data_IF_045301883941
#
_entry.id   IF_045301883941
#
_cell.length_a   1.000
_cell.length_b   1.000
_cell.length_c   1.000
_cell.angle_alpha   90.00
_cell.angle_beta   90.00
_cell.angle_gamma   90.00
#
_symmetry.space_group_name_H-M   'P 1'
#
loop_
_entity.id
_entity.type
_entity.pdbx_description
1 polymer ?
#
# COMPACT_ATOMS: atom_id res chain seq x y z
N UNK A 1 7.54 -23.52 -29.23
CA UNK A 1 8.39 -23.22 -28.07
C UNK A 1 7.47 -22.97 -26.91
N UNK A 2 7.17 -23.84 -25.66
CA UNK A 2 5.96 -23.56 -25.26
C UNK A 2 6.36 -22.22 -24.28
N UNK A 3 5.92 -21.35 -24.40
CA UNK A 3 5.79 -20.17 -23.29
C UNK A 3 6.03 -20.78 -21.89
N UNK A 4 6.76 -20.97 -20.94
CA UNK A 4 7.08 -20.98 -19.69
C UNK A 4 5.57 -20.46 -18.86
N UNK A 5 4.68 -20.47 -18.55
CA UNK A 5 4.19 -18.99 -17.88
C UNK A 5 4.31 -19.38 -16.39
N UNK A 6 4.82 -17.82 -16.39
CA UNK A 6 5.06 -17.32 -14.60
C UNK A 6 3.65 -16.98 -14.22
N UNK A 7 3.63 -17.29 -13.12
CA UNK A 7 2.52 -17.67 -11.82
C UNK A 7 2.97 -17.06 -10.75
N UNK A 8 2.09 -16.73 -9.71
CA UNK A 8 2.58 -15.77 -8.48
C UNK A 8 2.07 -16.81 -7.21
N UNK A 9 3.02 -16.62 -6.64
CA UNK A 9 3.09 -17.89 -5.53
C UNK A 9 3.67 -16.94 -3.94
N UNK A 10 2.78 -16.84 -2.95
CA UNK A 10 3.06 -16.44 -1.56
C UNK A 10 3.58 -17.32 -1.20
N UNK A 11 5.30 -16.76 -0.39
CA UNK A 11 6.32 -17.08 0.15
C UNK A 11 5.89 -16.82 1.99
N UNK A 12 5.99 -17.45 2.53
CA UNK A 12 5.82 -17.17 3.79
C UNK A 12 6.91 -17.04 4.79
N UNK A 13 7.08 -16.12 5.47
CA UNK A 13 8.60 -15.29 5.69
C UNK A 13 8.23 -15.26 7.13
N UNK A 14 9.34 -14.89 8.19
CA UNK A 14 9.32 -14.53 9.62
C UNK A 14 8.24 -13.08 9.81
N UNK A 15 7.67 -12.74 10.20
CA UNK A 15 6.59 -11.67 10.80
C UNK A 15 8.14 -10.62 10.94
N UNK A 16 8.20 -9.41 10.03
CA UNK A 16 8.74 -8.18 10.01
C UNK A 16 10.49 -8.23 9.90
N UNK A 17 10.31 -9.57 8.83
CA UNK A 17 11.46 -10.03 8.14
C UNK A 17 11.42 -9.99 6.67
N UNK A 18 10.17 -9.81 6.46
CA UNK A 18 9.72 -9.82 4.58
C UNK A 18 11.00 -9.05 3.90
N UNK A 19 11.53 -7.85 4.16
CA UNK A 19 12.72 -6.94 3.26
C UNK A 19 13.51 -7.88 3.10
N UNK A 20 14.34 -8.58 4.48
CA UNK A 20 15.55 -9.32 4.43
C UNK A 20 15.05 -10.48 3.36
N UNK A 21 13.70 -10.99 3.44
CA UNK A 21 13.57 -12.12 2.65
C UNK A 21 13.64 -11.82 0.75
N UNK A 22 13.23 -10.73 0.66
CA UNK A 22 12.87 -9.74 -0.84
C UNK A 22 14.84 -9.66 -0.85
N UNK A 23 15.38 -8.92 -0.02
CA UNK A 23 16.78 -8.49 -0.65
C UNK A 23 17.57 -10.54 -0.73
N UNK A 24 16.95 -11.61 0.05
CA UNK A 24 18.21 -12.81 0.17
C UNK A 24 17.51 -12.80 -1.48
N UNK A 25 16.32 -13.01 -1.83
CA UNK A 25 15.62 -13.75 -2.73
C UNK A 25 16.33 -13.11 -4.34
N UNK A 26 16.37 -11.86 -4.24
CA UNK A 26 16.71 -10.80 -5.11
C UNK A 26 18.48 -11.32 -5.46
N UNK A 27 19.01 -11.19 -4.02
CA UNK A 27 20.57 -11.83 -4.30
C UNK A 27 20.63 -13.16 -5.23
N UNK A 28 19.83 -13.85 -4.27
CA UNK A 28 20.26 -15.66 -5.05
C UNK A 28 19.85 -15.08 -6.49
N UNK A 29 18.86 -14.81 -6.90
CA UNK A 29 18.20 -14.36 -8.53
C UNK A 29 19.00 -14.15 -9.31
N UNK A 30 20.23 -13.20 -9.08
CA UNK A 30 21.44 -12.65 -9.52
C UNK A 30 22.57 -13.49 -9.54
N UNK A 31 22.74 -14.00 -8.53
CA UNK A 31 24.00 -15.31 -8.27
C UNK A 31 23.76 -15.82 -8.99
N UNK A 32 22.52 -16.71 -9.46
CA UNK A 32 22.30 -17.77 -10.05
C UNK A 32 21.34 -17.44 -11.79
N UNK A 33 21.89 -16.50 -12.17
CA UNK A 33 21.07 -15.93 -13.24
C UNK A 33 19.51 -15.92 -13.72
N UNK A 34 19.09 -16.10 -12.28
CA UNK A 34 17.73 -16.66 -12.38
C UNK A 34 16.12 -15.47 -13.28
N UNK A 35 16.88 -13.93 -13.53
CA UNK A 35 16.06 -13.27 -13.80
C UNK A 35 14.98 -13.69 -14.85
N UNK A 36 15.28 -14.79 -15.55
CA UNK A 36 14.17 -15.32 -16.34
C UNK A 36 13.24 -15.93 -15.89
N UNK A 37 13.12 -16.50 -15.12
CA UNK A 37 12.53 -17.44 -14.15
C UNK A 37 11.54 -16.53 -12.62
N UNK A 38 12.60 -16.07 -12.43
CA UNK A 38 11.60 -15.11 -11.34
C UNK A 38 11.52 -13.43 -11.62
N UNK A 39 10.46 -13.19 -11.75
CA UNK A 39 10.39 -11.80 -12.68
C UNK A 39 10.38 -10.61 -11.44
N UNK A 40 9.35 -10.55 -10.55
CA UNK A 40 9.10 -9.99 -9.44
C UNK A 40 9.24 -10.39 -8.32
N UNK A 41 9.82 -9.67 -7.39
CA UNK A 41 9.60 -10.08 -5.48
C UNK A 41 8.65 -8.41 -4.78
N UNK A 42 7.70 -9.13 -4.60
CA UNK A 42 6.99 -7.93 -3.89
C UNK A 42 6.30 -8.36 -2.51
N UNK A 43 6.37 -6.96 -2.27
CA UNK A 43 6.06 -7.33 -0.24
C UNK A 43 4.79 -6.34 -0.23
N UNK A 44 3.61 -6.89 -0.36
CA UNK A 44 2.34 -6.10 0.11
C UNK A 44 2.52 -5.54 1.15
N UNK A 45 2.38 -4.11 0.85
CA UNK A 45 2.59 -2.85 1.76
C UNK A 45 1.42 -1.69 1.29
N UNK A 46 0.80 -1.45 2.37
CA UNK A 46 -0.31 -0.21 2.33
C UNK A 46 0.50 1.34 2.57
N UNK A 47 0.50 2.53 2.24
CA UNK A 47 0.61 3.24 3.08
C UNK A 47 -0.13 3.85 3.63
N UNK A 48 0.08 4.19 5.13
CA UNK A 48 -0.83 4.59 6.68
C UNK A 48 -0.05 5.92 6.62
N UNK A 49 -1.06 6.43 6.82
CA UNK A 49 -1.03 7.98 7.00
C UNK A 49 -1.11 8.40 8.33
N UNK A 50 -0.50 8.83 9.66
CA UNK A 50 -0.21 8.92 10.68
C UNK A 50 -0.19 10.41 10.55
N UNK A 51 -0.61 11.30 11.82
CA UNK A 51 -0.26 12.95 12.15
C UNK A 51 1.11 13.01 13.07
N UNK A 52 2.25 13.23 12.86
CA UNK A 52 2.90 13.83 13.79
C UNK A 52 3.17 15.42 13.86
N UNK A 53 3.45 15.71 14.80
CA UNK A 53 3.67 17.71 14.68
C UNK A 53 2.78 18.24 13.92
N UNK A 54 1.90 17.86 13.69
CA UNK A 54 0.66 18.56 13.07
C UNK A 54 0.93 18.67 11.34
N UNK A 55 2.35 17.61 11.05
CA UNK A 55 2.39 17.09 9.33
C UNK A 55 1.61 15.73 9.07
N UNK A 56 1.25 15.80 8.13
CA UNK A 56 0.91 13.98 7.78
C UNK A 56 2.21 13.66 7.16
N UNK A 57 2.74 12.56 8.05
CA UNK A 57 3.39 11.67 7.67
C UNK A 57 3.12 9.78 7.06
N UNK A 58 3.01 9.86 5.77
CA UNK A 58 2.80 8.55 5.49
C UNK A 58 4.59 7.39 5.82
N UNK A 59 3.76 6.64 6.43
CA UNK A 59 4.22 4.89 6.63
C UNK A 59 4.16 4.03 6.02
N UNK A 60 5.02 3.49 5.25
CA UNK A 60 4.32 2.03 4.55
C UNK A 60 4.13 0.90 5.75
N UNK A 61 3.58 0.58 5.47
CA UNK A 61 2.88 -0.55 6.47
C UNK A 61 2.24 -1.63 5.77
N UNK A 62 3.46 -2.98 6.26
CA UNK A 62 2.60 -4.06 5.31
C UNK A 62 1.61 -4.54 5.41
N UNK A 63 1.09 -4.75 4.69
CA UNK A 63 -0.83 -5.01 4.95
C UNK A 63 -0.41 -6.64 4.98
N UNK A 64 0.22 -7.47 4.85
CA UNK A 64 0.04 -9.21 5.05
C UNK A 64 1.53 -9.42 5.56
N UNK A 65 1.38 -9.00 7.47
CA UNK A 65 2.48 -9.71 7.58
C UNK A 65 3.16 -11.13 7.42
N UNK A 66 4.23 -11.08 7.21
CA UNK A 66 5.01 -12.81 6.90
C UNK A 66 4.66 -13.20 5.55
N UNK A 67 4.35 -12.45 4.89
CA UNK A 67 4.21 -12.47 3.39
C UNK A 67 4.81 -11.65 2.31
N UNK A 68 5.44 -13.00 1.34
CA UNK A 68 6.24 -12.28 0.08
C UNK A 68 5.78 -13.17 -1.31
N UNK A 69 5.41 -12.07 -2.21
CA UNK A 69 4.51 -12.17 -3.49
C UNK A 69 5.91 -13.03 -4.27
N UNK A 70 6.42 -14.10 -4.80
CA UNK A 70 6.95 -14.06 -6.25
C UNK A 70 6.20 -14.57 -7.49
N UNK A 71 6.66 -13.72 -8.59
CA UNK A 71 6.15 -14.15 -9.84
C UNK A 71 7.20 -15.17 -10.09
N UNK A 72 7.11 -16.57 -10.72
CA UNK A 72 8.23 -17.14 -10.95
C UNK A 72 7.41 -18.58 -11.47
N UNK A 73 7.92 -19.21 -12.14
CA UNK A 73 8.63 -20.19 -12.54
C UNK A 73 9.20 -21.08 -11.72
N UNK A 74 8.30 -22.20 -11.24
CA UNK A 74 8.66 -23.04 -10.49
C UNK A 74 9.07 -24.22 -10.79
N UNK A 75 10.22 -24.39 -11.57
CA UNK A 75 10.87 -25.20 -12.42
C UNK A 75 12.31 -25.91 -11.87
N UNK A 76 13.13 -26.52 -11.73
CA UNK A 76 14.57 -26.99 -11.36
C UNK A 76 13.95 -26.78 -9.56
N UNK A 77 15.71 -26.13 -9.79
CA UNK A 77 16.06 -25.57 -8.33
C UNK A 77 15.33 -24.72 -7.75
N UNK A 78 14.63 -23.91 -8.52
CA UNK A 78 13.56 -22.41 -7.81
C UNK A 78 13.10 -22.60 -6.21
N UNK A 79 12.27 -24.02 -6.64
CA UNK A 79 11.36 -24.02 -5.19
C UNK A 79 12.46 -24.17 -3.80
N UNK A 80 13.68 -24.99 -4.58
CA UNK A 80 14.58 -24.98 -3.15
C UNK A 80 14.99 -23.87 -2.62
N UNK A 81 15.75 -23.21 -3.87
CA UNK A 81 16.70 -22.12 -3.36
C UNK A 81 15.42 -21.32 -2.73
N UNK A 82 14.25 -20.94 -2.92
CA UNK A 82 13.51 -19.98 -2.38
C UNK A 82 13.05 -21.03 -0.92
N UNK A 83 13.21 -21.85 -0.54
CA UNK A 83 12.64 -22.48 0.72
C UNK A 83 13.77 -22.23 1.84
N UNK A 84 15.07 -22.66 0.81
CA UNK A 84 16.21 -22.61 1.74
C UNK A 84 16.37 -20.95 1.87
N UNK A 85 16.17 -20.09 1.64
CA UNK A 85 16.28 -18.50 1.52
C UNK A 85 15.92 -18.23 3.11
N UNK A 86 17.09 -17.63 3.89
CA UNK A 86 16.88 -17.35 5.21
C UNK A 86 15.80 -16.76 5.43
N UNK A 87 15.24 -16.99 6.47
CA UNK A 87 13.74 -16.50 7.04
C UNK A 87 12.81 -16.56 6.35
N UNK A 88 12.53 -17.31 5.63
CA UNK A 88 11.77 -17.72 4.72
C UNK A 88 11.04 -19.55 5.33
N UNK A 89 9.80 -19.77 5.85
CA UNK A 89 9.37 -20.75 6.06
C UNK A 89 8.92 -21.99 5.41
N UNK A 90 8.52 -21.27 3.96
CA UNK A 90 8.01 -22.55 2.57
C UNK A 90 6.84 -21.69 2.17
N UNK A 91 6.21 -22.18 1.41
CA UNK A 91 4.99 -21.64 0.39
C UNK A 91 3.94 -21.78 1.01
N UNK A 92 2.94 -20.85 0.83
CA UNK A 92 1.42 -20.95 1.53
C UNK A 92 0.64 -21.54 0.58
N UNK A 93 0.40 -22.73 1.58
CA UNK A 93 -0.63 -23.97 1.39
C UNK A 93 0.05 -24.70 1.05
N UNK A 94 1.18 -24.96 1.41
CA UNK A 94 2.00 -26.47 1.21
C UNK A 94 1.88 -27.18 2.19
N UNK A 95 1.36 -28.27 1.82
CA UNK A 95 1.10 -29.57 2.96
C UNK A 95 2.74 -30.39 3.06
N UNK A 96 2.18 -31.17 4.05
CA UNK A 96 3.66 -31.83 4.58
C UNK A 96 3.66 -32.69 3.08
N UNK A 97 2.77 -32.92 2.36
CA UNK A 97 3.16 -34.11 1.31
C UNK A 97 3.46 -33.05 0.13
N UNK A 98 3.19 -32.05 0.36
CA UNK A 98 3.37 -31.38 -1.06
C UNK A 98 4.90 -30.55 -0.93
N UNK A 99 5.48 -30.15 0.38
CA UNK A 99 6.38 -29.54 0.61
C UNK A 99 7.90 -30.90 0.22
N UNK A 100 7.27 -32.17 0.10
CA UNK A 100 8.48 -33.47 0.24
C UNK A 100 8.24 -33.39 -1.83
N UNK A 101 7.00 -32.83 -2.28
CA UNK A 101 7.31 -33.20 -3.73
C UNK A 101 7.76 -32.13 -4.49
N UNK A 102 8.06 -30.78 -3.54
CA UNK A 102 8.62 -29.24 -4.23
C UNK A 102 7.29 -28.68 -5.22
N UNK A 103 5.93 -29.49 -4.92
CA UNK A 103 5.27 -27.84 -5.73
C UNK A 103 4.47 -27.15 -4.71
N UNK A 104 4.26 -25.97 -5.17
CA UNK A 104 3.72 -25.12 -4.27
C UNK A 104 2.39 -24.61 -5.43
N UNK A 105 1.39 -23.96 -4.32
CA UNK A 105 0.22 -23.96 -5.20
C UNK A 105 0.10 -22.35 -5.46
N UNK A 106 0.02 -22.05 -6.97
CA UNK A 106 -0.13 -20.50 -7.17
C UNK A 106 -1.26 -19.74 -6.74
N UNK A 107 -1.38 -19.03 -6.70
CA UNK A 107 -2.59 -17.48 -6.41
C UNK A 107 -3.23 -17.55 -7.87
N UNK A 108 -4.58 -17.48 -7.66
CA UNK A 108 -5.73 -17.58 -8.73
C UNK A 108 -5.63 -16.09 -8.97
N UNK A 109 -5.60 -16.23 -10.40
CA UNK A 109 -5.29 -14.55 -10.58
C UNK A 109 -6.47 -13.86 -9.97
N UNK A 110 -7.65 -14.26 -9.67
CA UNK A 110 -8.59 -12.92 -9.06
C UNK A 110 -7.61 -12.31 -7.79
N UNK A 111 -6.95 -13.13 -6.96
CA UNK A 111 -6.08 -12.96 -5.94
C UNK A 111 -5.26 -12.31 -5.96
N UNK A 112 -4.03 -12.39 -7.15
CA UNK A 112 -3.48 -11.53 -8.04
C UNK A 112 -3.91 -10.15 -8.06
N UNK A 113 -5.07 -9.99 -8.59
CA UNK A 113 -5.62 -9.10 -8.99
C UNK A 113 -6.00 -8.02 -7.91
N UNK A 114 -6.59 -9.07 -7.00
CA UNK A 114 -7.04 -8.40 -5.67
C UNK A 114 -6.46 -7.82 -5.08
N UNK A 115 -4.40 -7.98 -4.44
CA UNK A 115 -3.52 -8.04 -3.86
C UNK A 115 -2.90 -6.83 -4.52
N UNK A 116 -2.82 -6.99 -5.69
CA UNK A 116 -1.78 -6.05 -6.69
C UNK A 116 -2.77 -4.52 -6.97
N UNK A 117 -3.88 -4.99 -6.95
CA UNK A 117 -5.08 -3.98 -7.39
C UNK A 117 -5.04 -2.51 -6.47
N UNK A 118 -5.25 -3.56 -5.01
CA UNK A 118 -4.51 -2.96 -3.70
C UNK A 118 -3.67 -1.74 -3.87
N UNK A 119 -2.75 -2.37 -4.54
CA UNK A 119 -1.19 -1.46 -4.21
C UNK A 119 -1.28 -0.36 -5.48
N UNK A 120 -2.28 -1.06 -6.57
CA UNK A 120 -1.87 -0.04 -7.67
C UNK A 120 -3.22 1.27 -7.60
N UNK A 121 -4.33 1.07 -6.73
CA UNK A 121 -5.25 2.14 -6.11
C UNK A 121 -4.68 2.97 -5.14
N UNK A 122 -3.37 2.53 -4.49
CA UNK A 122 -2.71 3.48 -3.43
C UNK A 122 -1.95 4.00 -3.38
N UNK A 123 -1.27 3.72 -5.14
CA UNK A 123 -0.25 4.44 -5.79
C UNK A 123 -1.12 5.62 -6.39
N UNK A 124 -2.21 5.31 -7.54
CA UNK A 124 -2.85 6.13 -8.61
C UNK A 124 -3.34 7.22 -7.44
N UNK A 125 -3.74 6.72 -6.37
CA UNK A 125 -4.56 7.95 -5.53
C UNK A 125 -3.24 9.04 -4.89
N UNK A 126 -2.19 9.08 -5.39
CA UNK A 126 -0.88 10.14 -5.14
C UNK A 126 -0.79 10.99 -6.45
N UNK A 127 -1.16 10.61 -7.30
CA UNK A 127 -1.10 11.41 -8.34
C UNK A 127 -2.40 12.53 -8.67
N UNK A 128 -3.94 11.77 -8.59
CA UNK A 128 -4.68 12.48 -8.41
C UNK A 128 -5.65 13.15 -7.26
N UNK A 129 -4.93 13.52 -6.22
CA UNK A 129 -6.03 14.05 -5.33
C UNK A 129 -6.73 15.40 -5.55
N UNK A 130 -7.26 15.18 -6.04
CA UNK A 130 -8.58 16.70 -6.21
C UNK A 130 -8.62 17.10 -5.06
N UNK A 131 -8.01 18.30 -5.12
CA UNK A 131 -8.05 18.97 -3.41
C UNK A 131 -9.77 19.14 -3.99
N UNK A 132 -10.67 18.40 -2.64
CA UNK A 132 -11.79 18.71 -3.42
C UNK A 132 -12.61 20.04 -3.19
N UNK A 133 -11.57 21.12 -2.78
CA UNK A 133 -12.16 22.58 -2.13
C UNK A 133 -11.16 23.72 -2.57
N UNK A 134 -11.65 24.68 -2.92
CA UNK A 134 -11.21 25.65 -4.08
C UNK A 134 -11.62 27.14 -3.38
N UNK A 135 -10.35 27.89 -3.70
CA UNK A 135 -10.66 29.05 -2.92
C UNK A 135 -11.54 29.92 -3.17
N UNK A 136 -12.42 30.65 -2.66
CA UNK A 136 -13.91 31.38 -2.55
C UNK A 136 -14.85 30.43 -2.71
N UNK A 137 -14.52 29.08 -2.49
CA UNK A 137 -15.95 28.25 -2.47
C UNK A 137 -16.52 28.14 -0.68
N UNK A 138 -17.82 28.19 -0.70
CA UNK A 138 -18.75 28.24 0.45
C UNK A 138 -18.77 26.87 0.98
N UNK A 139 -18.04 26.39 2.10
CA UNK A 139 -18.11 25.49 2.97
C UNK A 139 -19.08 25.24 4.27
N UNK A 140 -19.30 24.37 4.87
CA UNK A 140 -20.09 24.59 6.16
C UNK A 140 -19.10 23.44 7.30
N UNK A 141 -19.21 23.97 7.98
CA UNK A 141 -18.10 23.57 8.96
C UNK A 141 -19.10 22.41 9.42
N UNK A 142 -18.84 21.18 9.93
CA UNK A 142 -19.33 19.76 10.40
C UNK A 142 -18.72 19.37 11.99
N UNK A 143 -17.80 19.87 12.38
CA UNK A 143 -17.05 19.09 13.34
C UNK A 143 -16.57 20.70 14.26
N UNK A 144 -16.63 20.21 15.53
CA UNK A 144 -16.11 21.00 16.57
C UNK A 144 -17.07 22.30 16.98
N UNK A 145 -16.99 23.30 17.76
CA UNK A 145 -17.54 24.04 18.18
C UNK A 145 -18.12 25.25 17.23
N UNK A 146 -17.94 25.36 16.07
CA UNK A 146 -18.28 25.60 15.01
C UNK A 146 -18.81 25.26 14.18
N UNK A 147 -19.71 23.93 14.06
CA UNK A 147 -20.26 22.59 13.53
C UNK A 147 -21.48 23.32 13.38
N UNK A 148 -22.09 23.38 11.72
CA UNK A 148 -23.00 23.85 11.15
C UNK A 148 -23.04 25.56 10.76
N UNK A 149 -22.38 26.25 11.33
CA UNK A 149 -21.48 27.60 10.20
C UNK A 149 -21.13 27.76 9.05
N UNK A 150 -21.79 28.11 7.96
CA UNK A 150 -21.34 28.58 7.07
C UNK A 150 -19.74 29.02 6.97
N UNK A 151 -18.64 28.99 6.00
CA UNK A 151 -18.13 30.27 5.66
C UNK A 151 -16.83 29.39 4.05
N UNK A 152 -16.46 30.89 3.63
CA UNK A 152 -15.35 31.00 2.53
C UNK A 152 -14.46 30.43 2.80
N UNK A 153 -13.61 29.59 2.04
CA UNK A 153 -12.38 29.35 1.77
C UNK A 153 -11.42 30.01 1.28
N UNK A 154 -10.51 30.90 2.29
CA UNK A 154 -9.52 32.03 2.03
C UNK A 154 -8.12 31.66 1.27
N UNK A 155 -7.97 30.24 2.06
CA UNK A 155 -6.38 29.54 1.45
C UNK A 155 -6.42 28.15 1.59
N UNK A 156 -6.45 26.82 0.91
CA UNK A 156 -6.02 25.37 0.85
C UNK A 156 -4.28 25.02 0.96
N UNK A 157 -3.80 24.33 2.05
CA UNK A 157 -3.44 24.02 2.64
C UNK A 157 -3.32 22.43 2.09
N UNK A 158 -2.74 21.85 0.96
CA UNK A 158 -2.87 20.45 0.17
C UNK A 158 -1.92 19.75 1.05
N UNK A 159 -0.99 20.15 1.19
CA UNK A 159 0.07 19.10 1.61
C UNK A 159 -0.69 18.77 3.67
N UNK A 160 -0.87 19.84 3.95
CA UNK A 160 -1.27 19.54 5.66
C UNK A 160 -2.71 19.15 5.67
N UNK A 161 -3.41 19.30 4.34
CA UNK A 161 -4.88 18.66 4.43
C UNK A 161 -5.49 19.60 4.72
N UNK A 162 -5.24 20.92 5.69
CA UNK A 162 -6.10 22.08 5.81
C UNK A 162 -6.77 23.40 4.88
N UNK A 163 -7.81 23.84 5.80
CA UNK A 163 -8.19 24.91 5.10
C UNK A 163 -8.02 26.28 5.79
N UNK A 164 -7.87 27.16 5.61
CA UNK A 164 -8.53 28.27 6.53
C UNK A 164 -9.90 29.15 6.03
N UNK A 165 -10.67 28.78 6.93
CA UNK A 165 -12.37 29.15 6.36
C UNK A 165 -12.32 30.25 7.51
N UNK A 166 -13.31 31.53 6.55
CA UNK A 166 -13.59 32.44 7.08
C UNK A 166 -14.86 32.45 7.24
N UNK A 167 -14.89 32.17 8.49
CA UNK A 167 -16.58 32.12 9.13
C UNK A 167 -17.16 33.65 9.74
N UNK A 168 -18.59 33.44 9.59
CA UNK A 168 -19.08 34.97 10.14
C UNK A 168 -19.80 33.94 11.43
N UNK A 169 -18.64 34.92 12.13
CA UNK A 169 -19.41 34.61 13.97
C UNK A 169 -19.77 36.08 14.40
N UNK A 170 -20.47 36.02 14.86
CA UNK A 170 -21.44 37.30 15.84
C UNK A 170 -21.54 38.81 14.52
N UNK A 171 -21.25 38.45 13.27
CA UNK A 171 -21.56 39.60 12.39
C UNK A 171 -19.70 39.96 11.95
N UNK A 172 -18.86 39.18 12.66
CA UNK A 172 -17.31 39.59 11.76
C UNK A 172 -16.85 37.96 11.47
N UNK A 173 -16.30 38.82 10.51
CA UNK A 173 -15.55 37.56 9.48
C UNK A 173 -13.98 36.92 10.18
N UNK A 174 -13.70 35.63 10.77
CA UNK A 174 -13.52 35.08 11.61
C UNK A 174 -12.59 34.01 10.76
N UNK A 175 -10.81 33.83 10.47
CA UNK A 175 -10.51 33.06 9.76
C UNK A 175 -9.69 31.67 10.87
N UNK A 176 -10.21 30.73 10.33
CA UNK A 176 -10.33 29.32 11.23
C UNK A 176 -9.93 28.60 10.52
N UNK A 177 -8.83 27.46 11.07
CA UNK A 177 -7.84 26.49 10.33
C UNK A 177 -8.44 25.09 10.48
N UNK A 178 -9.27 24.61 9.67
CA UNK A 178 -9.93 23.60 9.64
C UNK A 178 -9.51 22.39 8.83
N UNK A 179 -9.77 21.06 9.38
CA UNK A 179 -9.29 20.18 8.62
C UNK A 179 -10.45 19.76 7.41
N UNK A 180 -9.88 18.83 6.15
CA UNK A 180 -10.58 18.68 5.28
C UNK A 180 -11.87 17.75 5.27
N UNK A 181 -11.72 16.97 6.92
CA UNK A 181 -12.60 16.14 7.29
C UNK A 181 -13.90 17.00 8.21
N UNK A 182 -13.72 18.24 8.12
CA UNK A 182 -14.29 19.06 9.35
C UNK A 182 -14.93 20.08 8.63
N UNK A 183 -15.25 19.65 7.26
CA UNK A 183 -16.02 20.42 6.46
C UNK A 183 -16.49 19.93 5.35
N UNK A 184 -18.03 20.33 4.99
CA UNK A 184 -18.34 19.65 3.90
C UNK A 184 -18.78 20.54 2.75
N UNK A 185 -18.69 20.23 1.92
CA UNK A 185 -19.64 21.32 0.63
C UNK A 185 -20.58 21.32 0.63
N UNK A 186 -20.81 22.78 0.65
CA UNK A 186 -22.78 23.07 0.23
C UNK A 186 -23.17 22.82 -0.56
#
# INVERSE_FOLDING_TARGET
>A
MSEVKKEWYVVRAIGGKENKVKEYLEAEVRRNNLQDSISQILIPTEKVYTIRNGKKVSKEKVSYPGYVLVEAVLDGQIPYIIRNTPNVLGFLGDTKEESRKLKATPLRPQEVARILGRVDEMNESEEEQDIPFVVGEVVKVTDGPFSSFQGTIESVNSEARKLVVSVKIFGRKTPMELSFTQVEKE
#
